data_IF_773289919918
#
_entry.id   IF_773289919918
#
_cell.length_a   1.000
_cell.length_b   1.000
_cell.length_c   1.000
_cell.angle_alpha   90.00
_cell.angle_beta   90.00
_cell.angle_gamma   90.00
#
_symmetry.space_group_name_H-M   'P 1'
#
loop_
_entity.id
_entity.type
_entity.pdbx_description
1 polymer ?
#
# COMPACT_ATOMS: atom_id res chain seq x y z
N UNK A 1 -17.65 -37.91 -19.56
CA UNK A 1 -18.65 -36.86 -19.04
C UNK A 1 -18.72 -37.20 -17.71
N UNK A 2 -19.34 -38.02 -17.10
CA UNK A 2 -20.19 -37.88 -16.01
C UNK A 2 -18.78 -38.89 -14.91
N UNK A 3 -18.06 -39.68 -15.74
CA UNK A 3 -17.03 -40.23 -14.84
C UNK A 3 -15.86 -39.72 -14.91
N UNK A 4 -15.56 -38.85 -15.83
CA UNK A 4 -14.43 -37.74 -16.11
C UNK A 4 -14.76 -36.94 -14.79
N UNK A 5 -15.96 -36.44 -14.54
CA UNK A 5 -16.71 -35.36 -13.63
C UNK A 5 -16.38 -35.89 -12.18
N UNK A 6 -16.51 -36.92 -12.03
CA UNK A 6 -16.44 -37.65 -10.60
C UNK A 6 -14.77 -38.13 -10.53
N UNK A 7 -14.00 -38.31 -11.67
CA UNK A 7 -12.62 -38.40 -11.49
C UNK A 7 -12.19 -36.97 -10.92
N UNK A 8 -12.25 -36.04 -11.62
CA UNK A 8 -11.50 -34.80 -11.65
C UNK A 8 -12.33 -34.08 -10.00
N UNK A 9 -13.78 -34.87 -9.45
CA UNK A 9 -14.13 -34.37 -8.08
C UNK A 9 -13.08 -35.09 -6.87
N UNK A 10 -12.71 -36.85 -7.30
CA UNK A 10 -11.81 -37.60 -6.57
C UNK A 10 -10.50 -36.62 -6.36
N UNK A 11 -9.83 -36.33 -7.43
CA UNK A 11 -8.58 -35.41 -7.50
C UNK A 11 -8.90 -34.19 -6.94
N UNK A 12 -9.75 -33.44 -6.81
CA UNK A 12 -9.85 -32.55 -6.25
C UNK A 12 -9.81 -32.53 -4.51
N UNK A 13 -10.64 -33.67 -4.28
CA UNK A 13 -10.69 -33.79 -2.75
C UNK A 13 -9.60 -34.59 -2.68
N UNK A 14 -8.52 -34.98 -3.05
CA UNK A 14 -6.97 -35.66 -2.76
C UNK A 14 -6.31 -34.77 -2.61
N UNK A 15 -6.17 -33.52 -3.54
CA UNK A 15 -5.52 -32.42 -3.15
C UNK A 15 -5.74 -31.63 -2.35
N UNK A 16 -7.52 -31.39 -1.96
CA UNK A 16 -7.12 -30.35 -0.68
C UNK A 16 -7.12 -31.49 0.54
N UNK A 17 -7.16 -32.76 0.66
CA UNK A 17 -7.06 -33.74 1.76
C UNK A 17 -5.36 -33.22 2.36
N UNK A 18 -4.62 -33.57 1.26
CA UNK A 18 -3.56 -33.28 1.15
C UNK A 18 -2.73 -31.81 1.50
N UNK A 19 -3.28 -30.85 0.93
CA UNK A 19 -3.42 -29.10 1.48
C UNK A 19 -3.23 -29.16 2.93
N UNK A 20 -5.01 -30.14 3.59
CA UNK A 20 -4.92 -29.50 5.08
C UNK A 20 -3.89 -30.63 5.79
N UNK A 21 -3.54 -31.42 5.28
CA UNK A 21 -2.62 -32.23 5.95
C UNK A 21 -1.44 -31.05 6.34
N UNK A 22 -1.07 -30.99 5.20
CA UNK A 22 0.39 -29.92 5.56
C UNK A 22 0.44 -28.59 6.38
N UNK A 23 -1.04 -28.33 7.18
CA UNK A 23 -1.28 -27.21 7.90
C UNK A 23 -0.94 -27.30 9.45
N UNK A 24 -0.04 -26.58 9.95
CA UNK A 24 0.61 -26.52 10.76
C UNK A 24 -0.69 -26.83 12.12
N UNK A 25 -0.54 -28.05 12.86
CA UNK A 25 -1.74 -28.43 14.15
C UNK A 25 -2.01 -27.59 14.74
N UNK A 26 -0.67 -26.84 15.44
CA UNK A 26 -1.10 -25.40 16.23
C UNK A 26 -1.76 -24.29 16.08
N UNK A 27 -2.29 -24.55 14.87
CA UNK A 27 -3.24 -22.88 14.53
C UNK A 27 -4.07 -23.48 14.12
N UNK A 28 -4.76 -24.73 14.21
CA UNK A 28 -6.18 -26.01 14.21
C UNK A 28 -7.28 -25.01 14.88
N UNK A 29 -7.03 -24.39 16.23
CA UNK A 29 -7.99 -24.02 17.06
C UNK A 29 -8.42 -22.61 17.29
N UNK A 30 -7.32 -21.90 16.08
CA UNK A 30 -7.24 -20.52 15.57
C UNK A 30 -8.34 -19.68 15.00
N UNK A 31 -8.90 -18.88 15.56
CA UNK A 31 -10.11 -18.31 14.82
C UNK A 31 -9.49 -18.45 13.13
N UNK A 32 -10.66 -18.67 12.22
CA UNK A 32 -10.35 -19.02 10.53
C UNK A 32 -9.19 -19.90 9.99
N UNK A 33 -8.79 -20.45 10.85
CA UNK A 33 -7.41 -21.05 10.31
C UNK A 33 -7.38 -22.71 10.14
N UNK A 34 -8.74 -23.15 10.31
CA UNK A 34 -9.20 -24.64 10.50
C UNK A 34 -9.45 -25.21 8.55
N UNK A 35 -9.55 -24.14 7.89
CA UNK A 35 -9.30 -24.90 6.56
C UNK A 35 -9.73 -23.43 5.87
N UNK A 36 -9.35 -23.31 4.54
CA UNK A 36 -9.10 -21.59 3.76
C UNK A 36 -10.80 -21.41 2.83
N UNK A 37 -11.28 -21.98 3.87
CA UNK A 37 -13.05 -21.70 2.76
C UNK A 37 -13.37 -20.37 3.66
N UNK A 38 -13.45 -20.15 4.79
CA UNK A 38 -13.89 -19.50 5.77
C UNK A 38 -12.97 -17.31 5.13
N UNK A 39 -11.62 -17.81 4.83
CA UNK A 39 -10.70 -16.38 4.49
C UNK A 39 -11.26 -16.39 2.62
N UNK A 40 -11.22 -17.55 1.74
CA UNK A 40 -11.82 -17.54 0.62
C UNK A 40 -13.25 -16.77 0.49
N UNK A 41 -13.63 -17.03 1.37
CA UNK A 41 -15.48 -16.28 1.63
C UNK A 41 -15.39 -14.94 1.42
N UNK A 42 -14.93 -14.27 2.89
CA UNK A 42 -14.40 -13.37 3.41
C UNK A 42 -14.01 -12.37 2.08
N UNK A 43 -13.38 -13.14 1.45
CA UNK A 43 -12.44 -12.24 0.36
C UNK A 43 -13.26 -11.92 -0.94
N UNK A 44 -14.34 -13.34 -1.32
CA UNK A 44 -14.97 -12.65 -2.56
C UNK A 44 -16.50 -12.17 -1.81
N UNK A 45 -16.99 -12.08 -0.55
CA UNK A 45 -17.73 -11.24 -0.23
C UNK A 45 -17.13 -9.68 -0.45
N UNK A 46 -16.09 -9.40 0.18
CA UNK A 46 -15.25 -8.02 0.35
C UNK A 46 -15.13 -7.15 -1.42
N UNK A 47 -14.48 -8.50 -2.34
CA UNK A 47 -14.82 -7.83 -3.16
C UNK A 47 -15.88 -7.74 -4.17
N UNK A 48 -16.82 -8.34 -4.03
CA UNK A 48 -18.50 -8.07 -4.59
C UNK A 48 -18.78 -6.88 -3.53
N UNK A 49 -18.61 -6.70 -2.91
CA UNK A 49 -18.76 -5.36 -1.91
C UNK A 49 -18.28 -3.94 -2.90
N UNK A 50 -16.94 -4.15 -2.49
CA UNK A 50 -16.19 -2.95 -2.88
C UNK A 50 -16.36 -3.08 -4.64
N UNK A 51 -16.44 -4.17 -5.62
CA UNK A 51 -16.24 -3.68 -6.93
C UNK A 51 -18.17 -3.28 -7.74
N UNK A 52 -18.93 -3.94 -6.79
CA UNK A 52 -20.02 -3.95 -7.40
C UNK A 52 -21.60 -3.36 -6.19
N UNK A 53 -21.61 -4.32 -5.18
CA UNK A 53 -22.63 -3.93 -4.47
C UNK A 53 -22.39 -2.02 -3.56
N UNK A 54 -21.37 -2.27 -3.03
CA UNK A 54 -20.98 -0.69 -2.47
C UNK A 54 -21.03 0.46 -3.31
N UNK A 55 -20.24 0.95 -4.57
CA UNK A 55 -20.31 1.90 -4.99
C UNK A 55 -21.95 1.83 -5.76
N UNK A 56 -23.01 0.76 -6.27
CA UNK A 56 -24.62 0.94 -6.45
C UNK A 56 -25.34 1.56 -5.50
N UNK A 57 -24.91 0.78 -4.20
CA UNK A 57 -25.92 1.52 -3.04
C UNK A 57 -25.55 3.06 -2.63
N UNK A 58 -24.10 3.20 -2.78
CA UNK A 58 -23.92 4.43 -3.05
C UNK A 58 -23.77 5.63 -3.67
N UNK A 59 -24.60 4.71 -5.02
CA UNK A 59 -24.75 6.01 -6.45
C UNK A 59 -25.51 6.91 -6.09
N UNK A 60 -26.44 6.86 -5.34
CA UNK A 60 -27.80 8.20 -5.05
C UNK A 60 -27.58 8.07 -3.77
N UNK A 61 -26.58 7.95 -2.78
CA UNK A 61 -26.03 8.33 -1.58
C UNK A 61 -25.53 9.23 -1.63
N UNK A 62 -25.61 10.79 -0.47
CA UNK A 62 -24.20 11.42 -0.18
C UNK A 62 -23.31 10.43 0.88
N UNK A 63 -22.07 11.05 0.21
CA UNK A 63 -20.94 10.63 1.38
C UNK A 63 -21.17 10.58 2.63
N UNK A 64 -20.84 9.25 3.19
CA UNK A 64 -20.71 9.38 5.02
C UNK A 64 -19.75 9.69 5.47
N UNK A 65 -20.34 10.78 6.71
CA UNK A 65 -18.73 11.36 7.66
C UNK A 65 -18.70 10.86 8.28
N UNK A 66 -17.54 9.83 7.97
CA UNK A 66 -17.08 8.78 9.34
C UNK A 66 -15.72 9.31 9.82
N UNK A 67 -15.39 10.50 9.50
CA UNK A 67 -14.36 11.20 10.91
C UNK A 67 -13.54 10.51 11.59
N UNK A 68 -14.62 10.80 12.28
CA UNK A 68 -14.31 10.19 13.82
C UNK A 68 -13.73 8.48 14.31
N UNK A 69 -15.05 8.03 13.43
CA UNK A 69 -14.72 6.43 13.59
C UNK A 69 -13.35 6.06 12.22
N UNK A 70 -12.89 6.77 11.33
CA UNK A 70 -11.68 6.55 10.62
C UNK A 70 -10.58 7.02 11.83
N UNK A 71 -10.52 8.04 13.10
CA UNK A 71 -9.57 8.28 13.53
C UNK A 71 -9.36 7.31 14.72
N UNK A 72 -10.38 6.50 15.25
CA UNK A 72 -10.40 5.47 16.00
C UNK A 72 -9.77 4.01 15.57
N UNK A 73 -9.92 4.24 14.20
CA UNK A 73 -9.75 3.01 13.36
C UNK A 73 -8.33 3.18 13.44
N UNK A 74 -7.91 4.14 12.94
CA UNK A 74 -5.94 4.48 12.22
C UNK A 74 -5.30 3.71 13.12
N UNK A 75 -5.42 4.67 14.53
CA UNK A 75 -5.32 4.39 15.73
C UNK A 75 -5.01 3.28 16.59
N UNK A 76 -5.93 2.67 16.54
CA UNK A 76 -6.05 1.38 16.67
C UNK A 76 -5.17 0.01 15.70
N UNK A 77 -5.21 0.56 14.24
CA UNK A 77 -4.26 -0.01 13.95
C UNK A 77 -2.77 0.07 13.94
N UNK A 78 -2.46 1.68 14.44
CA UNK A 78 -1.17 1.60 14.94
C UNK A 78 -0.77 1.12 16.19
N UNK A 79 -1.62 0.92 16.94
CA UNK A 79 -1.38 -0.07 18.16
C UNK A 79 -1.33 -1.16 18.11
N UNK A 80 -2.07 -2.05 17.40
CA UNK A 80 -1.92 -3.43 16.84
C UNK A 80 -0.71 -3.31 15.93
N UNK A 81 -0.31 -2.59 15.32
CA UNK A 81 1.23 -2.87 14.56
C UNK A 81 2.10 -2.63 15.22
N UNK A 82 2.16 -2.00 16.20
CA UNK A 82 3.10 -1.95 17.27
C UNK A 82 3.31 -2.85 18.19
N UNK A 83 2.12 -3.73 18.23
CA UNK A 83 2.44 -4.49 19.36
C UNK A 83 2.44 -5.99 19.01
N UNK A 84 2.27 -5.62 17.49
CA UNK A 84 2.63 -6.82 16.49
C UNK A 84 4.22 -6.93 16.34
N UNK A 85 4.58 -5.98 16.26
CA UNK A 85 6.51 -5.68 15.41
C UNK A 85 7.29 -6.08 17.14
N UNK A 86 6.29 -5.67 18.45
CA UNK A 86 7.20 -5.99 19.08
C UNK A 86 7.18 -8.03 19.59
N UNK A 87 5.84 -7.86 18.98
CA UNK A 87 5.80 -9.32 19.51
C UNK A 87 6.75 -9.97 18.39
N UNK A 88 7.25 -9.75 17.15
CA UNK A 88 7.78 -10.66 16.13
C UNK A 88 9.06 -10.58 16.81
N UNK A 89 9.69 -9.05 17.58
CA UNK A 89 11.07 -9.25 18.20
C UNK A 89 11.23 -10.00 19.19
N UNK A 90 10.31 -10.17 19.90
CA UNK A 90 10.65 -10.73 20.77
C UNK A 90 10.30 -12.33 20.68
N UNK A 91 9.45 -12.46 19.87
CA UNK A 91 9.30 -14.50 19.84
C UNK A 91 10.50 -15.03 18.47
N UNK A 92 11.51 -14.22 18.25
CA UNK A 92 12.82 -14.15 17.65
C UNK A 92 13.62 -13.51 17.05
N UNK A 93 13.31 -12.31 16.26
CA UNK A 93 14.06 -11.53 15.84
C UNK A 93 14.94 -10.69 16.42
N UNK A 94 14.92 -10.20 18.05
CA UNK A 94 15.61 -10.11 18.81
C UNK A 94 16.13 -10.07 19.72
N UNK A 95 15.68 -11.91 19.84
CA UNK A 95 16.33 -12.73 20.80
C UNK A 95 17.23 -13.99 19.96
N UNK A 96 16.51 -15.13 19.36
CA UNK A 96 17.11 -16.17 18.99
C UNK A 96 17.26 -16.65 17.48
N UNK A 97 16.96 -15.23 16.94
CA UNK A 97 17.44 -15.61 15.26
C UNK A 97 18.84 -15.25 15.04
N UNK A 98 19.01 -15.38 14.00
CA UNK A 98 20.65 -15.26 13.75
C UNK A 98 20.47 -14.00 12.34
N UNK A 99 19.18 -13.70 11.52
CA UNK A 99 18.93 -13.02 10.44
C UNK A 99 19.49 -13.38 9.03
N UNK A 100 19.37 -14.50 9.16
CA UNK A 100 19.87 -15.40 7.88
C UNK A 100 19.29 -17.09 7.53
N UNK A 101 19.80 -18.52 7.99
CA UNK A 101 18.45 -19.46 7.59
C UNK A 101 18.03 -19.36 8.92
N UNK A 102 16.80 -18.81 9.23
CA UNK A 102 15.82 -18.82 10.84
C UNK A 102 14.67 -20.01 9.99
N UNK A 103 15.40 -21.34 10.37
CA UNK A 103 14.10 -22.09 10.52
C UNK A 103 12.86 -22.11 11.32
N UNK A 104 11.49 -22.57 10.75
CA UNK A 104 10.86 -22.66 11.47
C UNK A 104 10.51 -23.96 12.89
N UNK A 105 10.89 -23.07 13.91
CA UNK A 105 10.66 -23.68 15.11
C UNK A 105 8.94 -24.86 15.13
N UNK A 106 9.23 -26.06 15.15
CA UNK A 106 8.13 -26.61 15.23
C UNK A 106 7.84 -27.27 16.70
N UNK A 107 8.33 -27.10 17.59
CA UNK A 107 7.90 -27.07 18.85
C UNK A 107 6.92 -26.91 20.03
N UNK A 108 6.80 -27.66 20.49
CA UNK A 108 5.30 -26.57 21.56
C UNK A 108 6.00 -25.96 22.48
N UNK A 109 7.45 -25.11 22.21
CA UNK A 109 8.47 -24.49 23.39
C UNK A 109 7.61 -22.84 23.23
N UNK A 110 7.43 -22.35 24.55
CA UNK A 110 6.83 -21.09 25.00
C UNK A 110 7.20 -19.67 23.80
N UNK A 111 8.23 -20.09 23.62
CA UNK A 111 8.94 -19.25 22.16
C UNK A 111 8.24 -19.47 20.94
N UNK A 112 8.25 -20.60 20.32
CA UNK A 112 7.20 -21.29 19.19
C UNK A 112 6.16 -20.45 18.64
N UNK A 113 5.18 -21.13 20.47
CA UNK A 113 4.18 -20.81 20.13
C UNK A 113 3.82 -19.30 20.13
N UNK A 114 4.72 -18.54 20.75
CA UNK A 114 4.60 -17.06 20.93
C UNK A 114 4.64 -16.49 19.42
N UNK A 115 5.74 -17.30 18.60
CA UNK A 115 5.60 -16.63 16.84
C UNK A 115 4.87 -17.25 16.48
N UNK A 116 4.57 -18.68 16.26
CA UNK A 116 2.68 -18.98 16.00
C UNK A 116 1.75 -17.74 15.86
N UNK A 117 1.60 -17.61 17.49
CA UNK A 117 0.38 -16.68 17.63
C UNK A 117 0.52 -14.77 17.21
N UNK A 118 1.79 -14.48 16.83
CA UNK A 118 1.91 -13.07 16.05
C UNK A 118 2.03 -13.74 14.58
N UNK A 119 2.11 -14.66 13.84
CA UNK A 119 2.12 -14.36 12.64
C UNK A 119 0.46 -14.85 12.32
N UNK A 120 -0.38 -15.58 13.11
CA UNK A 120 -1.33 -15.46 13.19
C UNK A 120 -2.60 -13.78 13.47
N UNK A 121 -1.99 -13.27 14.82
CA UNK A 121 -2.48 -12.40 14.10
C UNK A 121 -1.99 -10.85 13.44
N UNK A 122 -0.56 -11.27 13.08
CA UNK A 122 -0.30 -10.30 11.84
C UNK A 122 -1.29 -10.69 10.38
N UNK A 123 -1.81 -12.01 10.32
CA UNK A 123 -2.50 -12.59 9.11
C UNK A 123 -3.75 -11.47 9.18
N UNK A 124 -4.42 -12.04 10.47
CA UNK A 124 -5.65 -11.49 11.21
C UNK A 124 -6.09 -10.20 11.00
N UNK A 125 -4.82 -8.93 11.38
CA UNK A 125 -4.75 -7.80 11.14
C UNK A 125 -5.12 -7.28 8.94
N UNK A 126 -4.40 -8.49 8.72
CA UNK A 126 -4.99 -7.95 7.48
C UNK A 126 -6.51 -7.71 6.91
N UNK A 127 -7.21 -8.77 7.52
CA UNK A 127 -9.10 -9.37 7.49
C UNK A 127 -9.24 -7.66 7.80
N UNK A 128 -8.67 -7.44 8.94
CA UNK A 128 -9.24 -6.35 9.93
C UNK A 128 -8.86 -5.11 8.70
N UNK A 129 -7.55 -4.99 7.90
CA UNK A 129 -7.40 -3.86 6.73
C UNK A 129 -8.36 -3.46 5.81
N UNK A 130 -9.62 -4.81 4.91
CA UNK A 130 -10.25 -4.62 4.43
C UNK A 130 -11.18 -3.61 4.35
N UNK A 131 -11.12 -2.97 5.80
CA UNK A 131 -12.26 -2.06 6.24
C UNK A 131 -12.19 -0.51 5.20
N UNK A 132 -10.18 -0.46 5.11
CA UNK A 132 -9.99 0.57 4.63
C UNK A 132 -10.61 1.15 3.35
N UNK A 133 -10.89 -0.08 2.49
CA UNK A 133 -11.55 0.26 1.24
C UNK A 133 -12.69 0.42 1.42
N UNK A 134 -13.46 -0.44 2.85
CA UNK A 134 -15.07 -0.04 2.83
C UNK A 134 -14.98 1.64 3.30
N UNK A 135 -14.02 1.79 3.62
CA UNK A 135 -14.08 3.07 4.01
C UNK A 135 -13.85 4.63 2.72
N UNK A 136 -13.66 3.76 1.86
CA UNK A 136 -12.69 4.42 0.45
C UNK A 136 -14.15 4.67 -0.47
N UNK A 137 -15.44 3.63 -0.49
CA UNK A 137 -16.83 3.04 -1.30
C UNK A 137 -17.63 3.80 -0.01
N UNK A 138 -18.07 4.15 0.78
CA UNK A 138 -18.13 4.87 1.81
C UNK A 138 -18.52 6.08 1.68
N UNK A 139 -17.46 6.60 1.52
CA UNK A 139 -16.88 7.97 1.52
C UNK A 139 -17.05 8.44 -0.52
N UNK A 140 -16.84 7.76 -0.93
CA UNK A 140 -17.14 7.52 -3.09
C UNK A 140 -16.02 8.15 -2.72
N UNK A 141 -15.08 7.51 -2.25
CA UNK A 141 -13.50 8.33 -2.59
C UNK A 141 -12.96 7.10 -3.63
N UNK A 142 -13.53 7.14 -4.71
CA UNK A 142 -12.87 5.68 -5.70
C UNK A 142 -11.70 6.25 -6.42
N UNK A 143 -11.18 7.38 -6.57
CA UNK A 143 -9.79 7.84 -6.82
C UNK A 143 -8.69 7.22 -5.83
N UNK A 144 -9.23 6.61 -4.44
CA UNK A 144 -8.15 5.94 -3.66
C UNK A 144 -8.46 4.21 -4.22
N UNK A 145 -9.36 3.90 -4.64
CA UNK A 145 -10.03 2.58 -5.11
C UNK A 145 -9.45 2.31 -6.26
N UNK A 146 -7.96 1.95 -6.35
CA UNK A 146 -6.67 2.11 -7.76
C UNK A 146 -6.86 0.01 -7.37
N UNK A 147 -6.34 -0.28 -8.71
CA UNK A 147 -5.50 -1.71 -9.26
C UNK A 147 -4.87 -2.33 -8.13
N UNK A 148 -3.96 -1.00 -8.06
CA UNK A 148 -2.96 -1.78 -6.75
C UNK A 148 -3.66 -1.82 -5.14
N UNK A 149 -4.66 -1.09 -4.77
CA UNK A 149 -5.00 -1.04 -3.47
C UNK A 149 -6.09 -2.74 -3.75
N UNK A 150 -6.79 -2.94 -4.31
CA UNK A 150 -7.78 -3.80 -4.51
C UNK A 150 -6.58 -5.26 -4.29
N UNK A 151 -5.98 -5.18 -5.75
CA UNK A 151 -5.43 -6.21 -5.25
C UNK A 151 -4.24 -6.73 -4.30
N UNK A 152 -3.64 -5.63 -3.64
CA UNK A 152 -2.90 -5.56 -2.33
C UNK A 152 -3.79 -6.15 -1.44
N UNK A 153 -4.79 -5.27 -1.08
CA UNK A 153 -5.97 -5.85 0.22
C UNK A 153 -6.86 -7.51 -0.67
N UNK A 154 -6.55 -7.74 -2.11
CA UNK A 154 -7.21 -9.01 -2.35
C UNK A 154 -6.30 -10.18 -1.74
N UNK A 155 -5.25 -10.05 -2.24
CA UNK A 155 -4.31 -11.02 -2.82
C UNK A 155 -3.35 -11.45 -1.61
N UNK A 156 -3.08 -10.59 -1.27
CA UNK A 156 -1.93 -10.05 0.27
C UNK A 156 -2.77 -11.08 1.90
N UNK A 157 -4.10 -11.03 1.78
CA UNK A 157 -4.38 -11.78 3.23
C UNK A 157 -4.80 -13.08 2.60
N UNK A 158 -4.96 -13.37 1.04
CA UNK A 158 -5.20 -14.90 1.16
C UNK A 158 -3.89 -15.83 0.65
N UNK A 159 -2.79 -15.23 0.25
CA UNK A 159 -1.57 -15.70 0.36
C UNK A 159 -0.75 -15.51 1.49
N UNK A 160 -1.20 -14.66 2.73
CA UNK A 160 -0.74 -14.96 3.77
C UNK A 160 -1.34 -15.69 4.41
N UNK A 161 -2.72 -16.03 4.38
CA UNK A 161 -2.82 -17.49 5.10
C UNK A 161 -2.12 -18.51 4.84
N UNK A 162 -2.21 -19.16 3.66
CA UNK A 162 -1.56 -19.83 3.55
C UNK A 162 -0.36 -19.84 4.03
N UNK A 163 0.86 -18.76 3.83
CA UNK A 163 1.86 -18.76 4.70
C UNK A 163 2.11 -19.11 5.93
N UNK A 164 1.31 -18.69 6.89
CA UNK A 164 0.86 -18.92 8.12
C UNK A 164 0.23 -19.72 8.66
N UNK A 165 -0.25 -20.48 7.88
CA UNK A 165 -0.70 -22.49 7.86
C UNK A 165 0.09 -23.08 7.82
N UNK A 166 1.12 -23.07 6.78
CA UNK A 166 2.57 -23.83 6.95
C UNK A 166 3.84 -23.33 7.13
N UNK A 167 4.05 -22.02 7.33
CA UNK A 167 5.35 -21.68 8.08
C UNK A 167 5.00 -20.20 8.81
N UNK A 168 4.35 -20.56 9.91
CA UNK A 168 4.24 -19.79 10.90
C UNK A 168 5.79 -19.36 11.74
N UNK A 169 6.81 -18.67 11.15
CA UNK A 169 7.56 -18.29 11.53
C UNK A 169 9.11 -18.52 10.88
N UNK A 170 10.11 -18.69 11.29
CA UNK A 170 11.62 -18.16 10.60
C UNK A 170 11.67 -16.94 9.79
N UNK A 171 12.74 -17.69 8.89
CA UNK A 171 13.05 -16.44 8.34
C UNK A 171 11.70 -15.66 7.34
N UNK A 172 10.91 -16.53 6.57
CA UNK A 172 9.69 -16.56 6.02
C UNK A 172 8.75 -15.31 7.07
N UNK A 173 9.09 -15.02 7.93
CA UNK A 173 8.72 -14.05 8.97
C UNK A 173 9.23 -12.76 8.78
N UNK A 174 9.96 -12.19 7.98
CA UNK A 174 10.43 -11.28 8.56
C UNK A 174 9.85 -10.23 7.61
N UNK A 175 9.54 -10.20 7.17
CA UNK A 175 8.67 -9.26 5.72
C UNK A 175 7.45 -9.03 6.46
N UNK A 176 6.76 -9.62 7.61
CA UNK A 176 5.61 -9.53 8.48
C UNK A 176 6.13 -8.48 9.24
N UNK A 177 7.63 -8.40 10.21
CA UNK A 177 7.70 -7.85 11.10
C UNK A 177 8.05 -6.46 10.21
N UNK A 178 8.56 -6.23 9.40
CA UNK A 178 8.99 -4.83 8.39
C UNK A 178 7.92 -4.32 7.93
N UNK A 179 6.97 -5.02 7.54
CA UNK A 179 5.73 -4.73 7.05
C UNK A 179 4.91 -3.95 8.22
N UNK A 180 4.85 -4.29 9.14
CA UNK A 180 4.28 -4.44 10.72
C UNK A 180 4.97 -2.59 11.04
N UNK A 181 6.39 -2.75 11.10
CA UNK A 181 7.16 -1.49 11.39
C UNK A 181 6.35 -0.23 10.70
N UNK A 182 6.34 -0.37 8.79
CA UNK A 182 6.07 0.41 8.24
C UNK A 182 4.58 0.83 8.22
N UNK A 183 3.38 0.04 8.65
CA UNK A 183 2.45 -0.06 8.89
C UNK A 183 1.36 0.88 9.82
N UNK A 184 2.99 0.99 11.78
CA UNK A 184 3.27 1.97 12.13
C UNK A 184 2.67 3.62 11.75
N UNK A 185 3.72 3.45 10.71
CA UNK A 185 3.77 4.99 10.32
C UNK A 185 2.72 5.37 9.10
N UNK A 186 2.57 4.50 8.69
CA UNK A 186 1.48 4.76 7.52
C UNK A 186 -0.08 4.89 8.14
N UNK A 187 -0.35 3.91 8.64
CA UNK A 187 -1.59 4.36 10.06
C UNK A 187 -2.04 5.06 10.94
N UNK A 188 -0.70 5.53 11.02
CA UNK A 188 -0.10 6.83 11.87
C UNK A 188 -0.82 7.92 11.12
N UNK A 189 -0.07 8.31 9.76
CA UNK A 189 -0.12 9.15 8.83
C UNK A 189 -1.64 9.30 8.38
N UNK A 190 -1.98 7.90 8.27
CA UNK A 190 -3.83 8.19 7.90
C UNK A 190 -4.49 8.94 9.24
N UNK A 191 -4.39 8.27 10.07
CA UNK A 191 -5.21 8.81 11.38
C UNK A 191 -5.19 10.43 11.62
N UNK A 192 -3.89 11.03 11.35
CA UNK A 192 -3.27 12.36 11.35
C UNK A 192 -4.16 13.38 10.29
N UNK A 193 -4.29 12.32 8.88
CA UNK A 193 -4.75 12.63 7.73
C UNK A 193 -6.33 12.85 7.64
N UNK A 194 -7.17 12.01 8.45
CA UNK A 194 -8.27 11.98 9.10
C UNK A 194 -8.57 13.04 10.35
N UNK A 195 -7.52 13.71 10.76
CA UNK A 195 -8.12 14.30 11.99
C UNK A 195 -8.64 15.52 11.60
N UNK A 196 -8.16 16.39 10.45
CA UNK A 196 -8.69 17.08 9.36
C UNK A 196 -7.94 18.35 8.74
N UNK A 197 -8.01 19.39 8.66
CA UNK A 197 -7.21 20.66 8.31
C UNK A 197 -6.43 20.79 9.00
N UNK A 198 -6.08 21.05 10.48
CA UNK A 198 -5.26 21.75 11.21
C UNK A 198 -3.89 20.48 10.78
N UNK A 199 -4.47 19.38 11.64
CA UNK A 199 -3.20 18.35 11.53
C UNK A 199 -2.68 18.18 9.64
N UNK A 200 -3.47 18.24 8.79
CA UNK A 200 -2.90 18.06 7.15
C UNK A 200 -1.58 18.50 6.61
N UNK A 201 -1.74 20.52 7.14
CA UNK A 201 -0.63 20.51 6.90
C UNK A 201 0.99 20.28 7.56
N UNK A 202 0.75 19.44 8.22
CA UNK A 202 2.03 18.92 9.19
C UNK A 202 2.43 18.27 8.13
N UNK A 203 1.81 17.40 7.16
CA UNK A 203 1.85 15.87 6.76
C UNK A 203 2.25 15.98 5.51
N UNK A 204 3.59 16.73 5.45
CA UNK A 204 5.04 17.31 4.28
C UNK A 204 5.45 16.15 4.01
N UNK A 205 5.63 15.20 4.42
CA UNK A 205 6.11 14.01 4.33
C UNK A 205 5.08 13.10 3.89
N UNK A 206 4.52 12.74 3.22
CA UNK A 206 3.91 11.85 2.24
C UNK A 206 4.46 11.39 1.44
N UNK A 207 5.53 11.79 0.61
CA UNK A 207 6.91 11.43 -0.45
C UNK A 207 7.53 10.43 0.47
N UNK A 208 7.74 10.50 1.43
CA UNK A 208 8.66 9.64 2.60
C UNK A 208 7.99 8.64 2.61
N UNK A 209 6.57 8.76 3.01
CA UNK A 209 6.04 7.49 3.36
C UNK A 209 6.22 6.24 1.92
N UNK A 210 5.81 6.79 1.01
CA UNK A 210 5.98 5.66 -0.23
C UNK A 210 7.74 5.28 -0.77
N UNK A 211 8.47 6.61 0.14
CA UNK A 211 10.00 5.81 0.08
C UNK A 211 9.85 4.76 0.53
N UNK A 212 9.56 4.73 2.21
CA UNK A 212 10.09 3.94 2.82
C UNK A 212 9.39 2.44 3.16
N UNK A 213 8.23 2.41 2.13
CA UNK A 213 7.14 1.45 1.41
C UNK A 213 8.27 0.64 0.51
N UNK A 214 8.84 1.81 -0.42
CA UNK A 214 9.89 0.92 -1.84
C UNK A 214 11.00 0.28 -0.71
N UNK A 215 11.57 1.32 0.26
CA UNK A 215 12.43 0.47 1.20
C UNK A 215 12.74 -0.65 1.96
N UNK A 216 11.44 -1.07 1.78
CA UNK A 216 10.72 -2.07 2.80
C UNK A 216 10.87 -3.51 1.53
N UNK A 217 9.98 -3.11 0.41
CA UNK A 217 10.79 -4.52 -0.50
C UNK A 217 12.04 -4.97 -0.85
N UNK A 218 12.51 -3.48 -0.65
CA UNK A 218 14.04 -4.34 -1.35
C UNK A 218 14.47 -4.91 0.01
N UNK A 219 14.80 -4.27 0.79
CA UNK A 219 15.09 -5.24 2.36
C UNK A 219 14.48 -5.98 2.32
N UNK A 220 12.84 -6.64 2.26
CA UNK A 220 12.79 -7.76 2.32
C UNK A 220 13.49 -8.74 1.13
N UNK A 221 13.22 -8.13 -0.10
CA UNK A 221 13.87 -8.95 -1.10
C UNK A 221 15.42 -9.63 -0.83
N UNK A 222 16.21 -8.12 -0.48
CA UNK A 222 17.18 -8.80 0.01
C UNK A 222 17.97 -9.61 0.81
N UNK A 223 16.82 -9.95 2.07
CA UNK A 223 16.67 -10.84 3.14
C UNK A 223 16.49 -12.14 2.30
N UNK A 224 15.00 -12.34 1.45
CA UNK A 224 14.65 -13.54 1.16
C UNK A 224 16.09 -14.07 0.28
N UNK A 225 16.90 -13.03 -0.64
CA UNK A 225 17.85 -13.49 -1.62
C UNK A 225 18.82 -14.22 -0.90
N UNK A 226 19.01 -13.75 0.38
CA UNK A 226 20.15 -14.65 1.36
C UNK A 226 20.04 -16.23 0.90
N UNK A 227 18.50 -16.77 1.15
CA UNK A 227 18.92 -17.80 1.01
C UNK A 227 19.38 -18.67 -0.50
N UNK A 228 19.16 -17.85 -1.36
CA UNK A 228 19.79 -18.37 -2.78
C UNK A 228 21.23 -18.65 -2.59
N UNK A 229 21.93 -18.19 -1.77
CA UNK A 229 23.32 -17.53 -1.60
C UNK A 229 23.98 -18.81 -0.60
N UNK A 230 23.14 -19.47 0.65
CA UNK A 230 23.64 -19.84 1.63
C UNK A 230 23.49 -21.37 1.29
N UNK A 231 25.42 -22.30 0.93
CA UNK A 231 25.56 -23.21 0.93
C UNK A 231 24.55 -24.37 1.75
N UNK A 232 24.38 -24.37 2.75
CA UNK A 232 23.49 -25.00 3.96
C UNK A 232 22.83 -23.81 4.59
N UNK A 233 21.00 -24.34 4.17
CA UNK A 233 20.02 -23.67 4.79
C UNK A 233 19.36 -24.57 5.46
N UNK A 234 18.37 -24.91 6.27
CA UNK A 234 17.46 -26.72 6.76
C UNK A 234 16.24 -25.40 7.21
N UNK A 235 15.61 -24.12 6.27
CA UNK A 235 14.68 -23.84 6.56
C UNK A 235 13.82 -24.85 5.38
N UNK A 236 12.28 -25.46 6.32
CA UNK A 236 11.94 -25.97 5.82
C UNK A 236 10.50 -26.24 4.46
N UNK A 237 10.01 -25.00 4.32
CA UNK A 237 9.30 -24.15 3.16
C UNK A 237 10.38 -23.29 2.16
N UNK A 238 10.55 -23.91 1.55
CA UNK A 238 11.50 -22.69 0.51
C UNK A 238 10.20 -22.45 -0.68
N UNK A 239 9.20 -22.89 -0.47
CA UNK A 239 8.58 -22.50 -1.32
C UNK A 239 7.30 -21.36 -0.79
N UNK A 240 7.79 -21.12 0.31
CA UNK A 240 7.22 -19.28 0.97
C UNK A 240 8.36 -18.34 0.34
N UNK A 241 9.00 -18.83 0.34
CA UNK A 241 10.49 -17.72 0.35
C UNK A 241 10.59 -17.05 -1.47
N UNK A 242 10.24 -18.14 -2.16
CA UNK A 242 9.66 -17.89 -3.23
C UNK A 242 8.65 -17.00 -3.79
N UNK A 243 7.92 -17.21 -3.09
CA UNK A 243 6.44 -16.56 -3.33
C UNK A 243 7.11 -15.08 -2.85
N UNK A 244 7.16 -15.26 -1.34
CA UNK A 244 8.08 -13.72 -1.15
C UNK A 244 8.84 -12.97 -2.10
N UNK A 245 9.72 -13.96 -2.31
CA UNK A 245 11.03 -13.17 -3.52
C UNK A 245 9.93 -12.57 -4.59
N UNK A 246 9.22 -13.62 -5.00
CA UNK A 246 8.18 -13.03 -6.28
C UNK A 246 7.44 -11.93 -6.33
N UNK A 247 6.22 -11.92 -5.02
CA UNK A 247 5.62 -10.79 -4.42
C UNK A 247 6.55 -9.33 -4.55
N UNK A 248 7.47 -9.27 -3.97
CA UNK A 248 8.23 -8.59 -3.14
C UNK A 248 8.85 -7.78 -4.79
N UNK A 249 9.08 -8.77 -5.80
CA UNK A 249 9.37 -7.85 -7.08
C UNK A 249 8.28 -7.49 -7.71
N UNK A 250 7.33 -8.18 -7.85
CA UNK A 250 5.82 -7.25 -8.39
C UNK A 250 5.32 -6.31 -7.78
N UNK A 251 5.57 -5.95 -6.76
CA UNK A 251 5.30 -4.94 -5.51
C UNK A 251 6.03 -3.49 -5.58
N UNK A 252 7.20 -4.18 -5.82
CA UNK A 252 8.55 -3.25 -5.86
C UNK A 252 8.35 -2.35 -7.25
N UNK A 253 7.87 -3.30 -8.51
CA UNK A 253 7.37 -2.74 -9.95
C UNK A 253 6.18 -1.69 -9.90
N UNK A 254 5.23 -2.35 -9.28
CA UNK A 254 4.02 -1.36 -9.06
C UNK A 254 4.15 -0.36 -8.10
N UNK A 255 4.71 0.03 -7.27
CA UNK A 255 5.03 0.89 -6.34
C UNK A 255 5.75 1.99 -7.12
N UNK A 256 7.11 1.82 -7.95
CA UNK A 256 7.79 1.89 -8.57
C UNK A 256 6.74 3.00 -9.66
N UNK A 257 6.37 2.30 -10.25
CA UNK A 257 5.11 3.06 -11.37
C UNK A 257 4.05 3.50 -10.50
N UNK A 258 3.57 3.59 -9.58
CA UNK A 258 2.79 4.64 -8.61
C UNK A 258 3.94 5.94 -8.45
N UNK A 259 4.81 5.50 -7.92
CA UNK A 259 5.78 7.13 -7.74
C UNK A 259 6.28 7.71 -8.69
N UNK A 260 6.33 7.03 -10.02
CA UNK A 260 6.60 7.80 -11.56
C UNK A 260 5.50 8.62 -11.87
N UNK A 261 4.05 8.31 -11.92
CA UNK A 261 3.30 8.13 -11.88
C UNK A 261 2.44 9.80 -11.19
N UNK A 262 2.87 9.47 -9.73
CA UNK A 262 2.46 10.55 -8.85
C UNK A 262 3.45 11.63 -8.59
N UNK A 263 5.06 11.38 -8.39
CA UNK A 263 5.46 12.47 -7.99
C UNK A 263 6.43 12.73 -9.10
N UNK A 264 6.77 11.81 -10.23
CA UNK A 264 8.15 12.55 -11.26
C UNK A 264 6.93 13.17 -12.04
N UNK A 265 5.54 12.46 -12.49
CA UNK A 265 4.94 13.06 -13.87
C UNK A 265 3.62 14.41 -12.82
N UNK A 266 3.60 14.04 -11.69
CA UNK A 266 2.82 15.24 -11.11
C UNK A 266 1.13 14.81 -10.86
N UNK A 267 0.82 13.62 -11.52
CA UNK A 267 -0.51 13.30 -11.69
C UNK A 267 -1.61 13.65 -10.08
N UNK A 268 -0.54 13.25 -9.37
CA UNK A 268 -1.13 13.24 -7.54
C UNK A 268 -0.44 14.21 -6.27
N UNK A 269 0.28 14.95 -7.04
CA UNK A 269 0.41 15.84 -5.73
C UNK A 269 -0.27 16.54 -5.17
N UNK A 270 -0.16 17.03 -3.97
CA UNK A 270 -1.26 17.85 -3.40
C UNK A 270 -1.31 19.29 -3.91
N UNK A 271 -2.26 19.52 -4.95
CA UNK A 271 -2.60 21.06 -5.47
C UNK A 271 -2.16 21.61 -4.33
N UNK A 272 -0.56 22.63 -4.55
CA UNK A 272 -0.87 23.90 -4.11
C UNK A 272 -1.83 24.69 -4.59
N UNK A 273 -2.59 25.59 -3.67
CA UNK A 273 -3.43 26.38 -4.41
C UNK A 273 -2.32 27.87 -4.70
N UNK A 274 -1.81 27.57 -5.50
CA UNK A 274 -0.80 28.56 -6.42
C UNK A 274 -2.11 29.48 -6.81
N UNK A 275 -2.78 30.49 -6.25
CA UNK A 275 -3.26 31.73 -6.17
C UNK A 275 -2.73 32.03 -7.91
N UNK A 276 -3.59 31.92 -9.46
CA UNK A 276 -2.91 32.54 -9.88
C UNK A 276 -3.35 34.70 -9.67
N UNK A 277 -1.75 35.02 -9.78
CA UNK A 277 -1.72 36.28 -9.41
C UNK A 277 -2.24 36.77 -11.21
N UNK A 278 -3.65 37.43 -11.04
CA UNK A 278 -4.37 37.98 -12.22
C UNK A 278 -3.26 39.39 -12.24
N UNK A 279 -2.49 39.93 -12.86
CA UNK A 279 -1.95 40.87 -13.04
C UNK A 279 -2.76 41.41 -14.43
N UNK A 280 -4.02 42.57 -14.10
CA UNK A 280 -4.21 43.03 -14.82
C UNK A 280 -3.41 44.26 -15.32
N UNK A 281 -2.95 44.87 -15.98
CA UNK A 281 -2.28 46.34 -16.43
C UNK A 281 -3.54 47.04 -16.82
N UNK A 282 -2.64 48.35 -15.82
CA UNK A 282 -3.32 49.37 -15.79
C UNK A 282 -1.85 50.32 -15.29
N UNK A 283 -1.40 51.31 -15.68
CA UNK A 283 -0.51 52.22 -16.05
C UNK A 283 -0.88 53.63 -14.68
N UNK A 284 -0.20 54.20 -14.15
CA UNK A 284 -0.35 55.48 -14.32
C UNK A 284 1.08 56.18 -13.00
N UNK A 285 1.95 56.61 -14.13
CA UNK A 285 2.81 57.61 -13.62
C UNK A 285 3.77 58.22 -12.36
N UNK A 286 4.92 58.13 -12.39
CA UNK A 286 5.83 58.98 -12.64
C UNK A 286 6.55 59.27 -10.93
N UNK A 287 7.85 58.81 -10.60
CA UNK A 287 8.70 59.57 -9.39
C UNK A 287 9.67 58.71 -9.25
N UNK A 288 11.31 60.19 -9.62
CA UNK A 288 12.10 59.88 -9.16
C UNK A 288 13.09 58.66 -8.83
N UNK A 289 14.32 58.29 -9.38
CA UNK A 289 15.66 58.50 -9.13
C UNK A 289 16.16 57.93 -7.38
N UNK A 290 16.69 56.78 -8.00
CA UNK A 290 18.27 56.48 -7.41
C UNK A 290 19.45 55.57 -7.63
N UNK A 291 20.45 55.62 -7.96
CA UNK A 291 21.16 54.78 -8.91
C UNK A 291 22.66 54.06 -7.64
N UNK A 292 22.86 52.89 -8.65
CA UNK A 292 23.97 51.87 -8.02
C UNK A 292 23.97 50.76 -8.23
N UNK A 293 24.40 49.89 -9.10
CA UNK A 293 25.64 50.20 -10.26
C UNK A 293 26.11 48.49 -10.11
N UNK A 294 26.80 48.47 -11.25
CA UNK A 294 27.81 46.95 -11.14
C UNK A 294 27.63 46.18 -12.58
N UNK A 295 27.81 46.46 -13.50
CA UNK A 295 28.19 45.61 -14.95
C UNK A 295 29.03 44.67 -14.57
N UNK A 296 28.77 43.44 -15.45
CA UNK A 296 29.94 42.58 -16.31
C UNK A 296 28.14 41.17 -17.15
N UNK A 297 28.00 41.79 -18.44
CA UNK A 297 28.89 41.53 -19.77
C UNK A 297 29.85 40.83 -20.25
N UNK A 298 28.68 40.03 -21.67
CA UNK A 298 28.85 39.22 -22.86
C UNK A 298 27.67 39.91 -23.13
N UNK A 299 27.95 40.04 -24.74
CA UNK A 299 27.42 40.12 -25.83
C UNK A 299 27.66 39.44 -27.01
N UNK A 300 26.83 38.99 -28.06
CA UNK A 300 27.06 38.63 -29.48
C UNK A 300 25.89 38.23 -29.69
N UNK A 301 25.10 38.82 -30.82
CA UNK A 301 25.37 40.17 -31.97
C UNK A 301 24.53 39.52 -33.53
N UNK A 302 24.71 40.52 -33.79
CA UNK A 302 23.58 40.46 -35.14
C UNK A 302 22.16 39.78 -35.86
N UNK A 303 21.06 40.42 -36.32
CA UNK A 303 20.73 41.28 -37.27
C UNK A 303 20.38 39.99 -38.26
N UNK A 304 18.78 40.45 -38.73
CA UNK A 304 18.88 41.65 -39.56
C UNK A 304 17.00 41.05 -39.72
N UNK A 305 15.96 42.41 -40.24
CA UNK A 305 15.10 42.96 -41.12
C UNK A 305 13.89 41.70 -41.11
N UNK A 306 13.00 42.82 -41.10
CA UNK A 306 12.31 43.60 -41.72
C UNK A 306 10.70 43.64 -41.69
N UNK A 307 10.14 44.62 -41.69
CA UNK A 307 8.43 44.75 -41.26
C UNK A 307 7.72 44.98 -42.98
N UNK A 308 6.70 45.18 -43.43
CA UNK A 308 5.44 45.77 -42.95
C UNK A 308 4.19 45.48 -42.66
N UNK A 309 2.85 45.64 -42.08
CA UNK A 309 1.62 46.22 -41.88
C UNK A 309 0.45 45.50 -42.79
N UNK A 310 -0.48 44.89 -42.04
CA UNK A 310 -1.61 45.48 -42.18
C UNK A 310 -2.65 45.33 -41.61
N UNK A 311 -4.01 46.25 -41.73
CA UNK A 311 -4.88 46.41 -40.66
C UNK A 311 -6.01 45.92 -40.39
N UNK A 312 -7.07 45.69 -39.78
CA UNK A 312 -8.21 45.31 -40.24
C UNK A 312 -9.17 44.91 -38.82
N UNK A 313 -9.50 45.56 -37.97
CA UNK A 313 -11.38 46.17 -38.01
C UNK A 313 -12.17 44.97 -38.31
N UNK A 314 -13.08 44.60 -37.45
CA UNK A 314 -14.11 44.91 -36.47
C UNK A 314 -15.16 44.11 -36.06
N UNK A 315 -15.74 44.29 -35.07
CA UNK A 315 -17.47 43.70 -34.36
C UNK A 315 -17.82 42.26 -33.82
N UNK A 316 -17.90 42.57 -32.83
CA UNK A 316 -19.09 42.26 -32.54
C UNK A 316 -19.11 40.69 -32.02
N UNK A 317 -19.58 40.38 -30.68
CA UNK A 317 -20.43 40.02 -29.72
C UNK A 317 -21.25 38.56 -29.69
N UNK A 318 -21.64 37.88 -28.70
CA UNK A 318 -22.37 37.03 -28.30
C UNK A 318 -22.48 35.81 -28.87
N UNK A 319 -22.65 34.69 -27.70
CA UNK A 319 -23.53 34.29 -26.94
C UNK A 319 -23.61 32.85 -25.97
N UNK A 320 -23.45 32.98 -24.95
CA UNK A 320 -24.35 31.64 -24.27
C UNK A 320 -24.23 29.71 -24.83
N UNK A 321 -23.68 29.26 -23.92
CA UNK A 321 -24.83 28.32 -23.64
C UNK A 321 -24.36 26.97 -24.52
N UNK A 322 -24.36 26.21 -23.79
CA UNK A 322 -24.70 24.56 -23.70
C UNK A 322 -23.94 24.30 -22.21
#
# INVERSE_FOLDING_TARGET
>A
MLQEIQAMGSHALDIYDYLLAGIDPRLKEYPLMQNPIPMSSILLCYLFFVMYLGPRIMANRKPFQLKEAMIVYNFTLVALSVFIVYEFLMSGWATTYTWRCDAVDTSDSPQALRMVRVAWLFWFSKIIELIDTMFFVLRKKHGQVTFLHIFHHSFMPWTWWWGVAYAPGGMGSFHAMVNSSVHVIMYFYYGLAAAGPRFQKFLWWKKYMTAIQLTQFVLVSLHATQYYFMDSCDYQFPMVLHLIWMYGTFFFVLFSNFWIQAYVKGKRLPKQDVKPCKNGTAVHTNGKRHENGISHGTSNGASNSSAPHENGSTHVSKMKKA
#
